data_IF_345197670403
#
_entry.id   IF_345197670403
#
_cell.length_a   1.000
_cell.length_b   1.000
_cell.length_c   1.000
_cell.angle_alpha   90.00
_cell.angle_beta   90.00
_cell.angle_gamma   90.00
#
_symmetry.space_group_name_H-M   'P 1'
#
loop_
_entity.id
_entity.type
_entity.pdbx_description
1 polymer ?
#
# COMPACT_ATOMS: atom_id res chain seq x y z
N UNK A 1 -15.54 -18.87 -5.64
CA UNK A 1 -14.45 -17.38 -5.78
C UNK A 1 -13.51 -17.94 -4.88
N UNK A 2 -12.50 -18.70 -5.16
CA UNK A 2 -11.05 -19.40 -3.78
C UNK A 2 -10.95 -18.25 -2.87
N UNK A 3 -11.06 -18.16 -1.80
CA UNK A 3 -10.54 -17.14 -0.88
C UNK A 3 -9.30 -18.03 -0.47
N UNK A 4 -8.64 -17.66 -1.57
CA UNK A 4 -6.75 -17.44 -1.06
C UNK A 4 -6.70 -16.32 -0.33
N UNK A 5 -6.86 -15.93 0.80
CA UNK A 5 -6.48 -14.40 1.45
C UNK A 5 -4.80 -14.97 1.39
N UNK A 6 -4.17 -14.18 0.46
CA UNK A 6 -2.39 -14.48 0.71
C UNK A 6 -2.14 -14.14 2.36
N UNK A 7 -1.63 -15.00 2.52
CA UNK A 7 -0.30 -14.96 3.53
C UNK A 7 0.36 -13.50 4.12
N UNK A 8 0.82 -13.42 5.32
CA UNK A 8 1.06 -12.25 5.68
C UNK A 8 1.91 -11.75 4.54
N UNK A 9 1.21 -10.68 4.29
CA UNK A 9 2.71 -9.58 3.32
C UNK A 9 4.19 -9.64 4.08
N UNK A 10 4.96 -9.86 3.42
CA UNK A 10 6.52 -9.41 3.71
C UNK A 10 6.80 -7.69 3.82
N UNK A 11 7.46 -7.53 4.31
CA UNK A 11 8.48 -6.47 4.68
C UNK A 11 8.70 -5.73 3.03
N UNK A 12 8.71 -6.46 2.22
CA UNK A 12 9.58 -5.99 0.98
C UNK A 12 8.17 -5.50 -0.03
N UNK A 13 7.20 -6.23 -0.07
CA UNK A 13 5.50 -6.41 -0.45
C UNK A 13 5.24 -5.27 0.12
N UNK A 14 4.89 -4.75 1.79
CA UNK A 14 4.55 -3.63 2.07
C UNK A 14 5.19 -2.49 2.06
N UNK A 15 6.69 -2.06 1.68
CA UNK A 15 7.39 -1.07 1.06
C UNK A 15 6.84 -0.95 -0.31
N UNK A 16 6.65 -2.04 -0.90
CA UNK A 16 6.13 -1.59 -2.95
C UNK A 16 5.16 -1.43 -1.95
N UNK A 17 3.79 -1.52 -1.62
CA UNK A 17 3.30 -1.02 -1.44
C UNK A 17 3.33 0.44 -1.09
N UNK A 18 3.78 0.67 0.29
CA UNK A 18 4.06 2.42 0.00
C UNK A 18 4.54 3.23 -0.76
N UNK A 19 5.69 2.47 -1.24
CA UNK A 19 6.15 3.35 -2.31
C UNK A 19 5.00 3.76 -3.36
N UNK A 20 4.36 2.93 -3.81
CA UNK A 20 2.95 2.94 -4.74
C UNK A 20 2.10 4.01 -4.20
N UNK A 21 2.10 3.85 -3.13
CA UNK A 21 0.86 4.93 -1.94
C UNK A 21 1.14 6.04 -2.45
N UNK A 22 2.78 6.61 -1.77
CA UNK A 22 3.11 7.43 -2.25
C UNK A 22 3.26 8.25 -3.55
N UNK A 23 3.57 7.05 -4.86
CA UNK A 23 3.53 8.18 -5.92
C UNK A 23 2.30 8.50 -6.54
N UNK A 24 1.25 7.39 -5.97
CA UNK A 24 -0.05 7.77 -6.74
C UNK A 24 -0.68 9.08 -5.93
N UNK A 25 -0.16 9.72 -4.33
CA UNK A 25 -0.81 10.89 -4.47
C UNK A 25 -0.21 11.73 -4.66
N UNK A 26 1.48 12.09 -5.03
CA UNK A 26 2.12 13.26 -5.78
C UNK A 26 1.39 12.94 -6.80
N UNK A 27 1.11 11.98 -7.75
CA UNK A 27 0.70 12.07 -9.19
C UNK A 27 -0.93 13.14 -9.07
N UNK A 28 -1.49 13.65 -7.64
CA UNK A 28 -2.70 14.79 -7.39
C UNK A 28 -3.67 13.68 -7.09
N UNK A 29 -3.27 12.63 -6.92
CA UNK A 29 -4.72 11.54 -6.88
C UNK A 29 -5.16 11.82 -5.22
N UNK A 30 -6.48 11.73 -4.96
CA UNK A 30 -6.82 12.12 -3.08
C UNK A 30 -6.63 10.88 -2.53
N UNK A 31 -6.07 11.01 -1.09
CA UNK A 31 -5.47 9.80 -0.45
C UNK A 31 -6.55 8.76 -0.47
N UNK A 32 -8.00 8.97 -0.58
CA UNK A 32 -8.51 8.04 -0.34
C UNK A 32 -8.22 7.11 -1.87
N UNK A 33 -8.83 7.99 -2.88
CA UNK A 33 -8.66 7.13 -4.29
C UNK A 33 -7.33 6.67 -4.55
N UNK A 34 -6.20 6.84 -4.20
CA UNK A 34 -4.82 6.23 -4.15
C UNK A 34 -5.28 4.94 -3.09
N UNK A 35 -5.46 4.66 -1.94
CA UNK A 35 -5.50 3.92 -1.51
C UNK A 35 -6.67 2.28 -2.18
N UNK A 36 -8.10 2.84 -2.77
CA UNK A 36 -8.31 1.82 -3.28
C UNK A 36 -7.80 1.44 -4.33
N UNK A 37 -6.88 2.39 -5.33
CA UNK A 37 -6.00 1.91 -6.33
C UNK A 37 -5.10 1.38 -5.94
N UNK A 38 -4.52 1.58 -5.19
CA UNK A 38 -3.53 0.89 -4.43
C UNK A 38 -3.90 -0.87 -4.42
N UNK A 39 -5.06 -0.90 -3.44
CA UNK A 39 -5.54 -2.10 -2.85
C UNK A 39 -5.98 -2.85 -3.86
N UNK A 40 -5.94 -2.64 -5.38
CA UNK A 40 -6.91 -3.41 -6.13
C UNK A 40 -5.44 -3.94 -7.00
N UNK A 41 -4.03 -3.05 -6.92
CA UNK A 41 -3.11 -3.37 -7.61
C UNK A 41 -2.42 -4.26 -7.13
N UNK A 42 -2.18 -4.98 -5.76
CA UNK A 42 -1.76 -5.34 -4.83
C UNK A 42 -2.46 -6.62 -4.56
N UNK A 43 -3.94 -7.00 -4.72
CA UNK A 43 -4.91 -7.82 -4.13
C UNK A 43 -4.87 -7.65 -2.60
N UNK A 44 -5.02 -6.38 -1.96
CA UNK A 44 -5.10 -6.42 -0.79
C UNK A 44 -5.72 -5.60 -0.01
N UNK A 45 -6.63 -5.53 0.52
CA UNK A 45 -7.78 -4.61 1.40
C UNK A 45 -7.09 -3.12 1.50
N UNK A 46 -8.13 -1.72 1.70
CA UNK A 46 -7.11 -0.84 1.69
C UNK A 46 -6.88 -0.73 3.39
N UNK A 47 -7.92 -1.68 4.22
CA UNK A 47 -7.51 -1.27 5.76
C UNK A 47 -5.95 -1.54 5.88
N UNK A 48 -5.53 -3.03 4.63
CA UNK A 48 -3.87 -3.37 4.73
C UNK A 48 -3.22 -1.94 4.52
N UNK A 49 -3.64 -1.14 3.36
CA UNK A 49 -2.89 -0.07 2.59
C UNK A 49 -3.11 0.84 3.49
N UNK A 50 -3.73 1.18 4.76
CA UNK A 50 -4.02 2.03 5.33
C UNK A 50 -2.59 2.08 6.72
N UNK A 51 -2.94 0.68 7.09
CA UNK A 51 -1.63 0.10 8.35
C UNK A 51 -0.20 0.29 7.71
N UNK A 52 -0.39 -0.47 6.15
CA UNK A 52 1.25 0.11 5.39
C UNK A 52 1.91 1.43 5.49
N UNK A 53 0.65 2.51 5.33
CA UNK A 53 0.90 3.64 5.26
C UNK A 53 1.23 3.90 6.55
N UNK A 54 0.77 3.85 7.97
CA UNK A 54 1.31 4.46 8.98
C UNK A 54 2.08 3.18 9.57
N UNK A 55 2.66 2.04 9.08
CA UNK A 55 3.98 1.74 9.16
C UNK A 55 4.65 2.30 8.66
N UNK A 56 4.93 2.73 7.17
CA UNK A 56 6.25 3.59 6.46
C UNK A 56 6.52 4.82 6.67
N UNK A 57 5.40 5.69 7.42
CA UNK A 57 5.82 6.91 7.87
C UNK A 57 6.31 6.91 9.35
N UNK A 58 5.36 6.00 10.14
CA UNK A 58 6.43 5.66 11.41
C UNK A 58 7.60 5.03 11.50
N UNK A 59 7.97 4.11 10.59
CA UNK A 59 9.62 3.78 10.26
C UNK A 59 10.50 4.71 9.22
N UNK A 60 9.73 5.75 8.45
CA UNK A 60 10.00 6.75 7.46
C UNK A 60 10.54 5.52 6.41
N UNK A 61 10.26 5.03 5.90
CA UNK A 61 10.33 3.68 4.80
C UNK A 61 10.73 4.80 4.05
N UNK A 62 12.22 5.28 3.41
CA UNK A 62 12.27 5.99 1.90
C UNK A 62 11.30 5.29 1.10
N UNK A 63 10.70 6.26 -0.24
CA UNK A 63 9.95 5.54 -1.16
C UNK A 63 11.36 5.13 -1.86
N UNK A 64 11.12 3.71 -2.20
CA UNK A 64 12.22 2.69 -3.11
C UNK A 64 12.88 3.47 -4.61
N UNK A 65 13.48 4.32 -4.48
CA UNK A 65 13.97 4.74 -5.47
C UNK A 65 13.20 5.60 -7.19
#
# INVERSE_FOLDING_TARGET
MSDEQPGPLTVDQRRAIFKALVDAQDGGAGVAASRTTVAGKFEVTEDQVRDIEREGMAQQWPPLG
#
